data_IF_556215010229
#
_entry.id   IF_556215010229
#
_cell.length_a   1.000
_cell.length_b   1.000
_cell.length_c   1.000
_cell.angle_alpha   90.00
_cell.angle_beta   90.00
_cell.angle_gamma   90.00
#
_symmetry.space_group_name_H-M   'P 1'
#
loop_
_entity.id
_entity.type
_entity.pdbx_description
1 polymer ?
#
# COMPACT_ATOMS: atom_id res chain seq x y z
N UNK A 1 9.64 19.21 16.80
CA UNK A 1 9.98 19.67 15.16
C UNK A 1 9.24 18.68 14.17
N UNK A 2 8.52 19.05 13.00
CA UNK A 2 7.52 18.72 12.40
C UNK A 2 7.96 17.53 11.71
N UNK A 3 7.45 15.81 11.42
CA UNK A 3 8.17 15.15 11.13
C UNK A 3 7.07 14.83 9.90
N UNK A 4 8.15 14.22 8.79
CA UNK A 4 7.30 13.67 7.49
C UNK A 4 7.53 12.47 6.96
N UNK A 5 6.87 11.73 5.94
CA UNK A 5 6.90 10.28 5.57
C UNK A 5 6.57 10.14 4.83
N UNK A 6 7.08 9.65 3.16
CA UNK A 6 6.29 9.46 2.20
C UNK A 6 6.15 7.90 1.98
N UNK A 7 5.13 7.13 1.85
CA UNK A 7 4.79 5.38 2.09
C UNK A 7 3.89 5.99 1.07
N UNK A 8 3.02 4.32 0.51
CA UNK A 8 2.50 4.00 0.14
C UNK A 8 1.44 2.53 0.55
N UNK A 9 0.68 1.96 1.10
CA UNK A 9 -0.02 1.39 1.61
C UNK A 9 -1.01 0.34 0.82
N UNK A 10 -0.71 -0.57 1.64
CA UNK A 10 -1.29 -2.07 1.05
C UNK A 10 -3.08 -1.41 0.52
N UNK A 11 -3.72 -2.18 -0.11
CA UNK A 11 -4.88 -1.73 -0.38
C UNK A 11 -6.00 -3.84 -0.21
N UNK A 12 -7.23 -3.35 -0.78
CA UNK A 12 -8.10 -4.78 -0.26
C UNK A 12 -7.22 -6.35 0.22
N UNK A 13 -7.46 -7.23 -0.24
CA UNK A 13 -6.76 -8.46 0.93
C UNK A 13 -5.89 -8.17 1.50
N UNK A 14 -4.27 -7.77 0.45
CA UNK A 14 -3.40 -7.32 0.76
C UNK A 14 -3.26 -6.30 2.56
N UNK A 15 -4.31 -5.36 2.31
CA UNK A 15 -3.92 -5.06 3.49
C UNK A 15 -4.59 -5.70 4.84
N UNK A 16 -5.86 -6.27 4.63
CA UNK A 16 -6.83 -7.60 4.95
C UNK A 16 -5.55 -8.27 5.84
N UNK A 17 -4.67 -9.07 4.82
CA UNK A 17 -3.88 -10.20 5.37
C UNK A 17 -2.34 -9.46 6.02
N UNK A 18 -2.06 -8.42 5.67
CA UNK A 18 -0.65 -7.60 6.53
C UNK A 18 -1.77 -7.34 8.06
N UNK A 19 -2.59 -6.46 8.24
CA UNK A 19 -3.42 -6.44 9.50
C UNK A 19 -3.35 -7.45 10.06
N UNK A 20 -3.85 -8.45 9.76
CA UNK A 20 -3.95 -9.81 10.21
C UNK A 20 -2.69 -10.33 10.83
N UNK A 21 -2.06 -10.43 10.26
CA UNK A 21 -0.53 -10.94 10.67
C UNK A 21 0.35 -10.19 11.91
N UNK A 22 0.49 -8.74 11.65
CA UNK A 22 0.46 -7.79 12.82
C UNK A 22 -0.10 -8.20 13.75
N UNK A 23 -1.70 -8.78 13.71
CA UNK A 23 -2.47 -8.64 14.98
C UNK A 23 -2.26 -10.35 15.61
N UNK A 24 -1.84 -10.93 14.72
CA UNK A 24 -0.87 -12.36 15.32
C UNK A 24 -0.25 -12.63 16.04
N UNK A 25 0.70 -11.70 15.59
CA UNK A 25 2.07 -11.66 16.11
C UNK A 25 1.48 -10.75 17.31
N UNK A 26 1.06 -10.02 17.22
CA UNK A 26 1.17 -8.88 18.37
C UNK A 26 0.25 -10.03 19.76
N UNK A 27 -0.55 -11.05 19.47
CA UNK A 27 -1.14 -11.63 20.72
C UNK A 27 -0.32 -12.76 21.21
N UNK A 28 0.52 -13.51 20.02
CA UNK A 28 1.35 -14.10 19.84
C UNK A 28 2.51 -14.14 20.76
N UNK A 29 3.07 -13.28 20.46
CA UNK A 29 4.81 -12.95 21.44
C UNK A 29 4.61 -12.14 22.32
N UNK A 30 2.95 -11.14 22.79
CA UNK A 30 2.96 -10.52 24.04
C UNK A 30 3.52 -8.96 23.75
N UNK A 31 3.58 -8.59 22.49
CA UNK A 31 4.93 -7.20 22.15
C UNK A 31 4.00 -6.39 21.98
N UNK A 32 2.72 -6.14 22.79
CA UNK A 32 1.92 -4.83 23.35
C UNK A 32 2.10 -3.77 21.95
N UNK A 33 2.09 -4.06 20.60
CA UNK A 33 2.25 -2.92 19.57
C UNK A 33 1.17 -2.39 20.08
N UNK A 34 1.52 -0.84 20.06
CA UNK A 34 0.48 0.55 20.10
C UNK A 34 -0.63 0.87 18.77
N UNK A 35 -1.38 1.12 19.33
CA UNK A 35 -3.04 1.18 18.36
C UNK A 35 -2.73 1.02 16.72
N UNK A 36 -3.19 -0.08 16.89
CA UNK A 36 -3.86 -0.56 15.27
C UNK A 36 -2.84 0.19 14.13
N UNK A 37 -2.05 -0.75 13.93
CA UNK A 37 -0.87 -0.30 12.88
C UNK A 37 -1.52 -0.36 11.15
N UNK A 38 -1.15 0.72 10.55
CA UNK A 38 -1.31 0.67 9.31
C UNK A 38 0.03 0.19 8.58
N UNK A 39 -0.19 -1.39 7.81
CA UNK A 39 0.67 -1.79 7.57
C UNK A 39 1.17 -0.73 5.73
N UNK A 40 2.12 -0.42 6.16
CA UNK A 40 2.98 0.51 4.70
C UNK A 40 4.00 0.35 4.32
N UNK A 41 4.67 0.87 3.04
CA UNK A 41 6.09 0.91 2.92
C UNK A 41 6.56 2.36 2.71
N UNK A 42 7.54 2.57 3.03
CA UNK A 42 7.96 4.02 2.99
C UNK A 42 9.22 4.13 1.80
N UNK A 43 8.62 4.99 1.59
CA UNK A 43 9.61 5.49 -0.15
C UNK A 43 10.35 6.60 0.29
N UNK A 44 10.21 7.57 1.58
CA UNK A 44 11.36 8.39 1.69
C UNK A 44 11.00 8.90 3.16
N UNK A 45 11.85 9.10 4.31
CA UNK A 45 11.80 9.22 5.47
C UNK A 45 12.17 8.32 6.78
N UNK A 46 11.92 8.65 7.74
CA UNK A 46 11.49 9.79 8.45
C UNK A 46 12.17 11.18 8.10
N UNK A 47 11.57 12.08 7.76
CA UNK A 47 12.17 13.45 7.16
C UNK A 47 11.74 14.44 7.96
N UNK A 48 12.22 15.92 7.55
CA UNK A 48 12.41 17.40 7.83
C UNK A 48 12.07 18.65 7.28
N UNK A 49 11.41 19.24 6.71
CA UNK A 49 11.37 20.42 5.67
C UNK A 49 10.70 21.81 6.61
N UNK A 50 11.14 22.42 6.03
CA UNK A 50 10.96 24.24 6.44
C UNK A 50 9.67 24.25 5.14
N UNK A 51 10.17 23.58 4.00
CA UNK A 51 9.17 24.14 2.87
C UNK A 51 8.42 23.13 2.14
N UNK A 52 6.65 23.04 3.19
CA UNK A 52 6.25 22.27 2.73
C UNK A 52 4.98 22.60 1.63
N UNK A 53 5.34 23.70 0.78
CA UNK A 53 4.35 23.48 -0.20
C UNK A 53 5.59 23.46 -1.08
N UNK A 54 6.67 23.52 -1.51
CA UNK A 54 7.22 22.41 -2.27
C UNK A 54 7.77 21.60 -2.28
N UNK A 55 7.54 20.49 -0.92
CA UNK A 55 7.61 19.21 -0.75
C UNK A 55 6.47 18.78 -1.63
N UNK A 56 5.11 19.44 -1.14
CA UNK A 56 3.54 18.61 -1.88
C UNK A 56 3.52 18.99 -3.61
N UNK A 57 3.99 20.25 -3.96
CA UNK A 57 4.37 20.63 -5.62
C UNK A 57 5.32 19.67 -6.11
N UNK A 58 6.26 19.23 -5.29
CA UNK A 58 7.59 18.24 -6.28
C UNK A 58 6.83 16.69 -6.17
N UNK A 59 6.51 16.61 -5.12
CA UNK A 59 6.21 14.87 -5.05
C UNK A 59 4.57 15.30 -5.85
N UNK A 60 3.64 16.20 -6.51
CA UNK A 60 2.60 15.95 -6.99
C UNK A 60 2.95 15.85 -8.58
N UNK A 61 4.41 16.99 -9.08
CA UNK A 61 4.83 16.91 -10.11
C UNK A 61 5.47 15.79 -10.82
N UNK A 62 6.37 15.12 -9.52
CA UNK A 62 6.62 13.78 -10.13
C UNK A 62 5.74 12.21 -9.87
N UNK A 63 4.67 12.68 -9.10
CA UNK A 63 3.72 11.52 -9.12
C UNK A 63 3.17 11.17 -10.68
N UNK A 64 2.92 12.69 -11.15
CA UNK A 64 2.21 12.95 -12.58
C UNK A 64 2.35 12.47 -13.91
N UNK A 65 4.01 11.99 -13.76
CA UNK A 65 5.06 11.68 -14.48
C UNK A 65 5.04 10.38 -14.85
N UNK A 66 4.51 9.54 -13.57
CA UNK A 66 4.30 7.97 -13.50
C UNK A 66 3.02 7.11 -13.36
N UNK A 67 2.97 6.36 -14.48
CA UNK A 67 1.52 5.47 -14.52
C UNK A 67 2.00 4.44 -13.13
N UNK A 68 0.40 3.69 -13.00
CA UNK A 68 0.48 2.80 -12.13
C UNK A 68 1.64 1.77 -12.15
N UNK A 69 2.51 2.01 -11.44
CA UNK A 69 3.44 0.70 -10.54
C UNK A 69 3.24 -0.61 -10.10
N UNK A 70 4.06 -1.42 -10.18
CA UNK A 70 3.85 -2.94 -9.57
C UNK A 70 5.06 -3.02 -8.61
N UNK A 71 4.73 -4.14 -7.76
CA UNK A 71 5.89 -4.82 -6.79
C UNK A 71 4.93 -6.15 -6.23
N UNK A 72 6.23 -7.11 -6.11
CA UNK A 72 5.77 -8.58 -5.34
C UNK A 72 6.27 -8.37 -4.15
N UNK A 73 5.12 -9.14 -3.13
CA UNK A 73 5.70 -9.45 -2.01
C UNK A 73 6.12 -10.78 -1.88
N UNK A 74 7.11 -10.55 -1.31
CA UNK A 74 8.31 -12.22 -1.37
C UNK A 74 8.17 -12.69 0.29
N UNK A 75 7.42 -13.32 0.65
CA UNK A 75 7.79 -13.82 2.22
C UNK A 75 8.35 -12.42 3.24
N UNK A 76 9.02 -13.09 4.13
CA UNK A 76 9.36 -12.23 5.38
C UNK A 76 10.64 -12.48 5.64
N UNK A 77 11.52 -11.43 6.25
CA UNK A 77 12.55 -10.99 6.31
C UNK A 77 12.85 -10.35 7.72
N UNK A 78 14.24 -9.87 7.90
CA UNK A 78 14.49 -9.03 9.65
C UNK A 78 15.63 -8.38 9.31
N UNK A 79 15.48 -7.55 9.95
CA UNK A 79 16.81 -6.14 10.34
C UNK A 79 17.38 -6.84 11.59
N UNK A 80 18.45 -7.95 11.58
CA UNK A 80 18.78 -8.38 13.10
C UNK A 80 19.10 -6.97 13.79
N UNK A 81 19.99 -6.48 13.36
CA UNK A 81 20.54 -5.45 14.10
C UNK A 81 19.87 -4.11 14.87
N UNK A 82 18.94 -4.37 14.60
CA UNK A 82 17.62 -3.93 14.96
C UNK A 82 16.65 -3.84 15.16
N UNK A 83 16.62 -5.35 15.12
CA UNK A 83 15.02 -6.16 15.63
C UNK A 83 14.15 -6.23 15.26
N UNK A 84 14.08 -5.74 13.59
CA UNK A 84 12.64 -5.47 12.69
C UNK A 84 12.33 -6.94 12.57
N UNK A 85 11.19 -7.04 11.98
CA UNK A 85 10.47 -8.30 11.29
C UNK A 85 9.72 -7.80 10.41
N UNK A 86 9.69 -7.56 9.01
CA UNK A 86 8.89 -6.96 7.76
C UNK A 86 8.79 -8.02 6.72
N UNK A 87 7.47 -7.74 6.34
CA UNK A 87 7.24 -8.39 4.75
C UNK A 87 8.47 -7.57 3.66
N UNK A 88 8.82 -8.84 2.68
CA UNK A 88 9.72 -8.49 1.98
C UNK A 88 8.69 -7.78 0.42
N UNK A 89 9.16 -6.70 -0.01
CA UNK A 89 8.90 -6.11 -1.20
C UNK A 89 9.51 -6.11 -1.86
N UNK A 90 9.81 -6.37 -3.17
CA UNK A 90 10.56 -6.86 -4.82
C UNK A 90 10.08 -5.65 -5.10
N UNK A 91 10.61 -4.77 -5.63
CA UNK A 91 9.97 -3.15 -6.54
C UNK A 91 9.59 -3.74 -7.77
N UNK A 92 8.92 -3.04 -8.67
CA UNK A 92 9.42 -3.01 -10.47
C UNK A 92 10.20 -1.98 -10.62
N UNK A 93 11.00 -2.37 -11.41
CA UNK A 93 11.83 -1.04 -11.99
C UNK A 93 11.44 0.37 -11.86
N UNK A 94 10.31 0.37 -12.54
CA UNK A 94 9.34 1.78 -12.36
C UNK A 94 9.29 2.20 -11.05
N UNK A 95 8.95 1.36 -10.22
CA UNK A 95 8.68 2.06 -8.60
C UNK A 95 9.96 2.16 -7.93
N UNK A 96 11.15 1.44 -7.81
CA UNK A 96 12.71 1.84 -7.80
C UNK A 96 13.07 2.87 -8.39
N UNK A 97 12.75 3.20 -9.65
CA UNK A 97 13.08 4.42 -9.81
C UNK A 97 12.27 5.31 -9.79
N UNK A 98 10.61 5.87 -9.65
CA UNK A 98 10.24 6.36 -8.79
C UNK A 98 10.53 6.62 -7.58
N UNK A 99 10.93 5.86 -6.91
CA UNK A 99 11.51 6.48 -5.43
C UNK A 99 12.93 6.97 -5.26
N UNK A 100 13.63 6.48 -6.67
CA UNK A 100 15.26 7.28 -6.86
C UNK A 100 14.84 8.77 -7.08
N UNK A 101 14.04 8.69 -7.93
CA UNK A 101 13.64 10.31 -8.59
C UNK A 101 13.21 11.20 -7.17
N UNK A 102 12.02 10.88 -6.12
CA UNK A 102 11.50 11.15 -5.14
C UNK A 102 12.26 11.86 -4.21
N UNK A 103 13.84 10.78 -3.65
CA UNK A 103 14.46 11.08 -2.89
C UNK A 103 15.47 12.34 -3.50
N UNK A 104 15.82 12.07 -4.50
CA UNK A 104 16.59 13.31 -5.76
C UNK A 104 15.71 14.59 -5.61
N UNK A 105 14.35 14.59 -6.15
CA UNK A 105 13.76 16.10 -5.81
C UNK A 105 13.41 17.06 -4.74
N UNK A 106 13.74 15.78 -3.76
CA UNK A 106 13.40 16.46 -1.85
C UNK A 106 14.79 17.23 -1.43
N UNK A 107 15.79 16.29 -1.93
CA UNK A 107 17.43 16.00 -1.25
C UNK A 107 17.64 17.35 -0.67
N UNK A 108 17.30 18.30 -1.93
CA UNK A 108 17.65 19.53 -1.24
C UNK A 108 17.82 20.50 -0.20
N UNK A 109 16.18 20.41 -0.16
CA UNK A 109 15.40 21.06 1.15
C UNK A 109 14.61 20.50 2.31
N UNK A 110 14.98 18.67 2.18
CA UNK A 110 14.85 17.96 3.50
C UNK A 110 15.76 17.44 3.92
N UNK A 111 15.51 17.17 5.38
CA UNK A 111 16.40 16.06 5.75
C UNK A 111 16.58 15.23 5.80
N UNK A 112 16.79 14.63 4.78
CA UNK A 112 16.78 12.78 4.42
C UNK A 112 17.65 12.24 5.56
N UNK A 113 17.45 10.76 5.57
CA UNK A 113 18.23 9.93 5.95
C UNK A 113 19.12 9.20 5.01
N UNK A 114 20.21 8.34 5.15
CA UNK A 114 21.64 8.32 4.30
C UNK A 114 20.94 6.97 3.47
N UNK A 115 20.26 6.13 3.35
CA UNK A 115 19.42 5.01 2.98
C UNK A 115 18.25 5.88 2.01
N UNK A 116 17.74 6.92 2.39
CA UNK A 116 17.07 7.79 1.51
C UNK A 116 18.04 8.39 0.72
N UNK A 117 19.30 8.41 0.29
CA UNK A 117 20.31 8.85 -0.56
C UNK A 117 21.15 8.21 -1.12
N UNK A 118 20.73 6.51 -1.59
CA UNK A 118 21.37 5.85 -1.99
C UNK A 118 20.10 4.92 -2.92
N UNK A 119 21.00 4.88 -4.22
CA UNK A 119 20.15 4.60 -5.32
C UNK A 119 19.26 3.30 -5.08
N UNK A 120 20.20 2.18 -4.28
CA UNK A 120 19.41 0.72 -3.50
C UNK A 120 18.90 0.78 -2.67
N UNK A 121 17.75 0.70 -3.01
CA UNK A 121 16.74 1.08 -1.59
C UNK A 121 16.11 -0.59 -0.66
N UNK A 122 15.58 -0.44 0.02
CA UNK A 122 15.10 -1.90 0.81
C UNK A 122 13.64 -1.74 1.38
N UNK A 123 12.79 -2.14 0.33
CA UNK A 123 11.78 -1.96 0.23
C UNK A 123 10.89 -2.94 1.29
N UNK A 124 10.09 -2.78 2.07
CA UNK A 124 9.22 -3.64 3.26
C UNK A 124 8.27 -3.01 4.12
N UNK A 125 7.54 -3.88 4.33
CA UNK A 125 7.14 -3.30 5.39
C UNK A 125 6.52 -3.69 7.10
N UNK A 126 6.77 -2.96 7.55
CA UNK A 126 7.53 -3.50 8.86
C UNK A 126 5.98 -4.31 9.68
N UNK A 127 6.27 -5.45 9.88
CA UNK A 127 5.44 -6.28 10.66
C UNK A 127 5.23 -6.17 12.55
N UNK A 128 6.62 -5.84 12.96
CA UNK A 128 6.99 -5.74 14.41
C UNK A 128 8.57 -4.87 14.11
N UNK A 129 8.91 -4.35 15.53
CA UNK A 129 10.20 -3.38 15.35
C UNK A 129 10.03 -3.10 17.12
N UNK A 130 11.36 -2.19 17.56
CA UNK A 130 11.89 -2.42 18.47
C UNK A 130 11.72 -3.29 19.40
N UNK A 131 11.94 -4.31 19.06
CA UNK A 131 11.78 -5.62 19.88
C UNK A 131 12.50 -5.82 20.95
N UNK A 132 12.60 -6.47 22.26
CA UNK A 132 13.75 -7.18 23.08
C UNK A 132 14.21 -8.33 22.17
N UNK A 133 15.11 -9.20 22.55
CA UNK A 133 15.59 -10.18 22.02
C UNK A 133 14.90 -11.37 21.98
N UNK A 134 14.19 -11.43 23.29
CA UNK A 134 13.11 -12.40 23.42
C UNK A 134 11.34 -12.49 22.38
N UNK A 135 11.25 -11.16 22.08
CA UNK A 135 10.48 -11.18 21.56
C UNK A 135 10.73 -11.14 20.04
N UNK A 136 12.13 -10.67 19.84
CA UNK A 136 12.84 -10.98 18.54
C UNK A 136 12.67 -12.30 17.88
N UNK A 137 13.15 -12.98 18.75
CA UNK A 137 13.10 -14.73 19.08
C UNK A 137 11.60 -15.01 18.78
N UNK A 138 10.33 -14.79 19.41
CA UNK A 138 9.02 -15.23 19.35
C UNK A 138 8.78 -15.12 17.80
N UNK A 139 9.27 -13.33 17.68
CA UNK A 139 7.92 -13.25 16.36
C UNK A 139 9.13 -14.13 15.19
N UNK A 140 10.17 -13.97 14.95
CA UNK A 140 10.97 -14.42 13.82
C UNK A 140 10.45 -16.19 13.74
N UNK A 141 10.67 -16.93 15.07
CA UNK A 141 10.09 -17.78 15.33
C UNK A 141 8.21 -18.60 14.60
N UNK A 142 7.62 -17.20 15.12
CA UNK A 142 6.09 -17.67 14.60
C UNK A 142 6.10 -17.40 13.47
N UNK A 143 6.80 -16.35 12.90
CA UNK A 143 6.51 -15.82 11.27
C UNK A 143 7.51 -16.99 9.81
N UNK A 144 8.26 -17.57 10.72
CA UNK A 144 8.95 -18.90 9.71
C UNK A 144 8.13 -20.06 9.75
N UNK A 145 7.10 -20.40 10.52
CA UNK A 145 6.04 -21.13 10.40
C UNK A 145 5.06 -20.90 9.64
N UNK A 146 4.22 -19.88 9.46
CA UNK A 146 3.53 -19.28 8.10
C UNK A 146 4.15 -19.64 6.57
N UNK A 147 3.27 -19.55 5.61
CA UNK A 147 3.36 -19.81 4.25
C UNK A 147 3.89 -18.11 3.90
N UNK A 148 4.73 -18.50 3.46
CA UNK A 148 5.22 -16.95 2.67
C UNK A 148 4.65 -16.51 1.67
N UNK A 149 4.02 -15.17 1.31
CA UNK A 149 3.47 -14.59 0.73
C UNK A 149 4.49 -14.62 -0.67
N UNK A 150 3.92 -15.09 -1.27
CA UNK A 150 3.88 -14.58 -2.69
C UNK A 150 3.05 -14.33 -3.55
N UNK A 151 2.65 -12.69 -3.80
CA UNK A 151 1.84 -12.30 -4.48
C UNK A 151 2.28 -10.76 -5.30
N UNK A 152 2.12 -10.92 -6.28
CA UNK A 152 2.09 -9.17 -7.29
C UNK A 152 1.18 -8.66 -6.37
N UNK A 153 1.26 -7.19 -6.38
CA UNK A 153 0.28 -6.23 -6.41
C UNK A 153 0.54 -5.06 -7.29
N UNK A 154 -0.34 -3.90 -7.21
CA UNK A 154 0.23 -1.94 -7.37
C UNK A 154 0.05 -1.43 -6.30
N UNK A 155 1.27 -0.38 -6.55
CA UNK A 155 1.27 1.18 -5.94
C UNK A 155 -0.26 1.74 -6.52
N UNK A 156 -1.45 1.95 -5.49
CA UNK A 156 -2.69 2.37 -6.36
C UNK A 156 -2.67 3.42 -5.67
N UNK A 157 -2.02 4.40 -4.47
CA UNK A 157 -1.91 5.25 -4.12
C UNK A 157 -0.49 6.00 -2.89
N UNK A 158 0.28 6.70 -3.39
CA UNK A 158 1.56 7.22 -2.40
C UNK A 158 0.76 8.42 -1.68
N UNK A 159 1.41 8.93 -0.01
CA UNK A 159 0.60 9.37 0.50
C UNK A 159 1.56 10.04 1.21
N UNK A 160 1.71 11.52 1.58
CA UNK A 160 2.39 12.62 2.16
C UNK A 160 2.22 12.81 3.88
N UNK A 161 2.41 11.72 4.77
CA UNK A 161 2.33 11.90 6.45
C UNK A 161 3.10 12.98 6.98
N UNK A 162 2.41 13.84 7.47
CA UNK A 162 2.84 15.01 8.50
C UNK A 162 2.68 14.42 9.78
N UNK A 163 3.51 14.68 10.90
CA UNK A 163 2.86 14.27 12.61
C UNK A 163 2.20 12.54 12.54
N UNK A 164 2.36 11.89 11.63
CA UNK A 164 1.15 10.49 11.66
C UNK A 164 0.30 10.73 11.11
N UNK A 165 -0.34 11.39 10.54
CA UNK A 165 -1.57 12.41 9.36
C UNK A 165 -1.10 12.10 8.20
N UNK A 166 -2.29 11.69 7.30
CA UNK A 166 -1.89 12.25 5.41
C UNK A 166 -2.17 13.50 5.84
N UNK A 167 -1.44 14.44 5.11
CA UNK A 167 -1.47 15.61 4.87
C UNK A 167 -1.74 15.47 3.54
N UNK A 168 -1.28 14.62 2.50
CA UNK A 168 -1.89 14.71 1.01
C UNK A 168 -1.42 13.13 0.31
N UNK A 169 -2.51 12.81 -0.41
CA UNK A 169 -2.00 11.33 -0.98
C UNK A 169 -2.55 11.32 -2.66
N UNK A 170 -1.74 10.83 -3.53
CA UNK A 170 -1.16 11.07 -4.79
C UNK A 170 -2.40 9.51 -5.47
N UNK A 171 -3.68 10.09 -5.98
CA UNK A 171 -4.25 8.54 -6.71
C UNK A 171 -3.56 8.27 -7.93
N UNK A 172 -3.23 7.06 -8.35
CA UNK A 172 -2.73 7.12 -9.72
C UNK A 172 -3.43 6.43 -11.03
N UNK A 173 -4.75 6.15 -10.14
CA UNK A 173 -5.67 5.48 -11.17
C UNK A 173 -6.59 7.14 -11.81
N UNK A 174 -6.91 7.52 -10.55
CA UNK A 174 -7.96 9.33 -10.77
C UNK A 174 -6.55 10.22 -11.15
N UNK A 175 -5.43 9.92 -11.27
CA UNK A 175 -4.53 11.01 -11.45
C UNK A 175 -4.24 12.62 -11.23
N UNK A 176 -4.68 12.45 -9.81
CA UNK A 176 -4.69 13.68 -8.95
C UNK A 176 -4.55 13.54 -7.74
N UNK A 177 -4.21 14.91 -6.66
CA UNK A 177 -3.93 14.61 -5.22
C UNK A 177 -4.82 15.03 -4.75
N UNK A 178 -5.22 14.31 -4.11
CA UNK A 178 -6.21 13.68 -2.16
C UNK A 178 -6.08 14.85 -1.12
N UNK A 179 -6.50 15.44 -0.89
CA UNK A 179 -6.24 15.98 0.22
C UNK A 179 -6.97 14.89 1.23
N UNK A 180 -6.89 15.22 2.45
CA UNK A 180 -6.82 14.11 3.86
C UNK A 180 -8.12 13.48 3.73
N UNK A 181 -9.21 14.61 3.71
CA UNK A 181 -10.86 13.86 3.88
C UNK A 181 -11.10 13.10 2.51
N UNK A 182 -10.37 13.83 1.17
CA UNK A 182 -10.83 12.64 0.35
C UNK A 182 -9.65 11.35 -0.02
N UNK A 183 -8.51 11.26 0.71
CA UNK A 183 -7.69 10.24 0.84
C UNK A 183 -8.67 9.12 2.07
N UNK A 184 -9.01 9.80 2.88
CA UNK A 184 -10.08 8.68 3.93
C UNK A 184 -11.15 8.34 3.07
N UNK A 185 -11.76 9.15 2.08
CA UNK A 185 -13.41 8.98 2.17
C UNK A 185 -13.21 7.14 0.99
N UNK A 186 -14.05 6.67 1.37
CA UNK A 186 -14.71 5.69 0.99
C UNK A 186 -15.03 5.57 -0.82
N UNK A 187 -16.12 6.89 -0.61
CA UNK A 187 -16.62 7.20 -2.31
C UNK A 187 -15.32 7.22 -3.20
N UNK A 188 -14.16 8.26 -2.59
CA UNK A 188 -13.36 8.37 -3.87
C UNK A 188 -12.52 6.71 -3.73
N UNK A 189 -12.29 6.21 -2.66
CA UNK A 189 -11.65 4.64 -3.12
C UNK A 189 -12.17 3.83 -3.66
N UNK A 190 -13.56 4.02 -3.88
CA UNK A 190 -14.43 2.82 -4.91
C UNK A 190 -14.33 3.50 -6.55
N UNK A 191 -14.17 4.90 -6.54
CA UNK A 191 -13.95 5.34 -7.76
C UNK A 191 -12.29 4.84 -8.40
N UNK A 192 -11.71 5.17 -7.12
CA UNK A 192 -9.82 4.03 -7.76
C UNK A 192 -9.96 2.79 -8.15
N UNK A 193 -11.16 2.34 -7.26
CA UNK A 193 -10.88 0.48 -7.80
C UNK A 193 -12.02 0.49 -9.07
N UNK A 194 -13.07 0.91 -9.27
CA UNK A 194 -13.62 0.75 -10.78
C UNK A 194 -12.83 1.67 -12.32
N UNK A 195 -11.97 2.41 -11.61
CA UNK A 195 -10.79 2.73 -12.49
C UNK A 195 -9.34 1.96 -12.96
N UNK A 196 -9.80 1.32 -11.54
CA UNK A 196 -8.33 -0.15 -11.64
C UNK A 196 -8.74 -1.47 -12.05
N UNK A 197 -10.41 -1.57 -12.24
CA UNK A 197 -10.82 -2.99 -12.67
C UNK A 197 -11.14 -2.39 -14.62
N UNK A 198 -11.39 -0.98 -14.85
CA UNK A 198 -11.04 -0.90 -16.34
C UNK A 198 -9.79 -0.38 -17.05
N UNK A 199 -8.54 -0.24 -15.82
CA UNK A 199 -7.67 -0.51 -16.47
C UNK A 199 -6.89 -1.82 -16.61
N UNK A 200 -7.71 -2.80 -16.04
CA UNK A 200 -6.78 -3.99 -16.19
C UNK A 200 -8.08 -4.84 -17.25
N UNK A 201 -9.69 -4.46 -17.62
CA UNK A 201 -10.02 -4.94 -18.72
C UNK A 201 -9.72 -4.26 -20.18
N UNK A 202 -8.80 -2.93 -20.20
CA UNK A 202 -8.50 -2.63 -20.91
C UNK A 202 -7.30 -3.21 -21.80
N UNK A 203 -6.37 -4.15 -21.47
CA UNK A 203 -5.28 -4.97 -22.13
C UNK A 203 -4.30 -4.61 -21.85
N UNK A 204 -3.80 -3.90 -20.57
CA UNK A 204 -2.30 -3.85 -19.94
C UNK A 204 -1.66 -4.59 -19.13
N UNK A 205 -1.46 -6.32 -19.90
CA UNK A 205 -1.19 -7.58 -19.34
C UNK A 205 -1.18 -8.17 -18.22
N UNK A 206 -1.16 -9.50 -18.38
CA UNK A 206 -0.69 -10.22 -16.88
C UNK A 206 -1.79 -10.36 -15.71
N UNK A 207 -2.68 -10.25 -15.36
CA UNK A 207 -3.95 -9.82 -14.37
C UNK A 207 -4.74 -10.88 -13.40
N UNK A 208 -4.62 -12.13 -13.65
CA UNK A 208 -5.97 -12.89 -13.42
C UNK A 208 -5.12 -13.16 -11.46
N UNK A 209 -3.99 -13.34 -11.31
CA UNK A 209 -4.15 -13.24 -9.86
C UNK A 209 -3.99 -11.68 -8.85
N UNK A 210 -3.91 -10.50 -10.21
CA UNK A 210 -3.95 -9.26 -9.45
C UNK A 210 -5.46 -8.89 -8.68
N UNK A 211 -5.96 -9.51 -9.86
CA UNK A 211 -7.44 -9.00 -9.52
C UNK A 211 -8.49 -9.95 -8.50
N UNK A 212 -8.37 -11.33 -8.74
CA UNK A 212 -8.32 -12.00 -7.72
C UNK A 212 -8.67 -11.98 -6.37
N UNK A 213 -7.26 -11.19 -6.24
CA UNK A 213 -6.82 -10.69 -5.01
C UNK A 213 -7.98 -9.31 -4.55
N UNK A 214 -8.12 -8.50 -5.24
CA UNK A 214 -8.10 -7.30 -5.05
C UNK A 214 -10.20 -7.60 -4.82
N UNK A 215 -10.90 -8.17 -5.86
CA UNK A 215 -12.55 -8.53 -5.94
C UNK A 215 -13.02 -8.83 -4.70
N UNK A 216 -12.21 -9.97 -4.42
CA UNK A 216 -13.02 -10.84 -3.19
C UNK A 216 -12.71 -10.17 -1.87
N UNK A 217 -12.37 -9.26 -1.82
CA UNK A 217 -12.25 -8.50 -0.31
C UNK A 217 -13.54 -6.73 -0.45
N UNK A 218 -14.12 -6.46 -1.37
CA UNK A 218 -15.03 -5.81 -1.82
C UNK A 218 -16.49 -6.65 -2.06
N UNK A 219 -16.95 -6.92 -1.36
CA UNK A 219 -18.37 -7.17 -1.67
C UNK A 219 -19.08 -6.34 -2.29
N UNK A 220 -18.98 -6.36 -3.61
CA UNK A 220 -19.65 -5.61 -4.19
C UNK A 220 -21.51 -5.51 -3.76
N UNK A 221 -21.38 -7.26 -3.57
CA UNK A 221 -22.96 -7.70 -3.40
C UNK A 221 -23.02 -6.77 -1.62
N UNK A 222 -22.90 -6.06 -0.85
CA UNK A 222 -22.95 -5.92 0.32
C UNK A 222 -23.17 -4.27 -0.03
N UNK A 223 -22.55 -3.79 -1.11
CA UNK A 223 -22.54 -2.55 -1.27
C UNK A 223 -23.55 -2.36 -2.40
N UNK A 224 -24.16 -3.39 -3.14
CA UNK A 224 -25.29 -3.22 -4.02
C UNK A 224 -26.83 -3.37 -3.19
N UNK A 225 -26.13 -4.25 -1.87
CA UNK A 225 -27.71 -4.27 -1.29
C UNK A 225 -27.74 -3.19 -0.29
N UNK A 226 -26.78 -2.82 0.01
CA UNK A 226 -27.46 -0.92 0.80
C UNK A 226 -27.69 -0.31 -0.41
N UNK A 227 -26.98 -0.14 -1.82
CA UNK A 227 -27.66 0.70 -2.49
C UNK A 227 -29.05 -0.18 -2.73
N UNK A 228 -29.51 -1.35 -3.60
CA UNK A 228 -30.87 -1.58 -3.55
C UNK A 228 -31.81 -0.92 -2.74
N UNK A 229 -31.76 -0.66 -2.07
CA UNK A 229 -32.81 -0.07 -0.88
C UNK A 229 -33.35 1.23 -1.22
N UNK A 230 -32.92 1.87 -2.31
CA UNK A 230 -33.23 2.89 -2.55
C UNK A 230 -33.50 3.21 -4.12
N UNK A 231 -34.63 2.52 -4.80
CA UNK A 231 -34.80 1.36 -6.00
C UNK A 231 -34.65 2.47 -6.91
N UNK A 232 -33.56 2.01 -7.49
CA UNK A 232 -33.45 1.51 -9.08
C UNK A 232 -32.64 0.54 -9.88
N UNK A 233 -33.12 -0.25 -10.96
CA UNK A 233 -32.34 -0.79 -11.89
C UNK A 233 -32.29 -2.43 -11.45
N UNK A 234 -33.13 -3.27 -11.50
CA UNK A 234 -33.70 -4.38 -12.03
C UNK A 234 -33.36 -4.77 -12.96
N UNK A 235 -32.60 -4.40 -13.88
CA UNK A 235 -32.20 -4.16 -15.41
C UNK A 235 -31.14 -4.84 -15.77
N UNK A 236 -30.06 -5.66 -15.10
CA UNK A 236 -28.32 -5.51 -14.96
C UNK A 236 -28.29 -6.86 -14.82
N UNK A 237 -29.08 -7.85 -14.21
CA UNK A 237 -29.13 -9.20 -13.60
C UNK A 237 -28.76 -10.16 -14.76
N UNK A 238 -29.09 -9.98 -15.64
CA UNK A 238 -29.45 -10.92 -16.66
C UNK A 238 -28.43 -11.08 -17.79
N UNK A 239 -27.10 -10.20 -17.76
CA UNK A 239 -26.10 -10.20 -18.58
C UNK A 239 -25.05 -11.33 -18.12
N UNK A 240 -25.19 -11.62 -16.40
CA UNK A 240 -23.73 -12.49 -15.90
C UNK A 240 -24.08 -14.13 -15.88
N UNK A 241 -25.72 -14.14 -16.20
CA UNK A 241 -25.42 -15.47 -16.01
C UNK A 241 -25.77 -16.49 -16.90
N UNK A 242 -25.26 -16.21 -18.17
CA UNK A 242 -25.05 -16.79 -19.67
C UNK A 242 -23.53 -17.32 -19.80
N UNK A 243 -22.65 -16.78 -18.56
CA UNK A 243 -21.26 -16.87 -19.15
C UNK A 243 -20.34 -18.49 -18.88
N UNK A 244 -21.54 -18.76 -18.02
CA UNK A 244 -20.45 -20.41 -17.39
C UNK A 244 -20.47 -21.44 -18.38
N UNK A 245 -19.98 -21.38 -19.52
CA UNK A 245 -19.50 -22.46 -20.60
C UNK A 245 -18.33 -21.99 -20.75
N UNK A 246 -17.22 -22.95 -20.88
CA UNK A 246 -15.84 -22.92 -21.50
C UNK A 246 -14.87 -21.90 -20.57
N UNK A 247 -13.96 -23.28 -20.11
CA UNK A 247 -13.18 -24.10 -20.44
C UNK A 247 -12.56 -24.86 -19.45
N UNK A 248 -12.50 -26.45 -19.73
CA UNK A 248 -11.88 -26.85 -18.85
C UNK A 248 -10.58 -26.85 -19.44
#
# INVERSE_FOLDING_TARGET
MTHYLIEFRFFGKARGKAKKLIRDVDRKCDIKLSYRPVPHVTLAGPFHTQNEGKLVSDFNRLCKKYEVMKYKVVGFNTFKDNRVVYIDINPSEKLDEFRWELSKAIKSYCRLKSFDLEKKFYFHATVAMNLTHEEFKCVNKFIRKKTEPDYKHIMLRAAIIKNSRILYEYDFMLKRLLNRGEAKSKRVLAQSFKALEKYFEEGKTETSGIIKHIEKSTSTKEFESKISKKGFLGRLTNAIRKRKFFFK
#
